data_IF_521502753315
#
_entry.id   IF_521502753315
#
_cell.length_a   1.000
_cell.length_b   1.000
_cell.length_c   1.000
_cell.angle_alpha   90.00
_cell.angle_beta   90.00
_cell.angle_gamma   90.00
#
_symmetry.space_group_name_H-M   'P 1'
#
loop_
_entity.id
_entity.type
_entity.pdbx_description
1 polymer ?
#
# COMPACT_ATOMS: atom_id res chain seq x y z
N UNK A 1 -22.51 12.10 17.88
CA UNK A 1 -22.19 11.22 16.47
C UNK A 1 -21.19 11.23 15.76
N UNK A 2 -20.38 10.96 16.13
CA UNK A 2 -18.99 10.35 15.14
C UNK A 2 -19.88 9.90 13.66
N UNK A 3 -20.13 10.75 12.00
CA UNK A 3 -20.50 9.89 11.36
C UNK A 3 -19.33 9.71 10.36
N UNK A 4 -19.27 8.48 9.79
CA UNK A 4 -18.55 7.83 9.12
C UNK A 4 -18.56 7.78 7.66
N UNK A 5 -18.09 8.08 6.42
CA UNK A 5 -18.36 8.35 5.12
C UNK A 5 -18.37 6.95 4.54
N UNK A 6 -17.21 6.72 5.42
CA UNK A 6 -16.70 5.21 4.52
C UNK A 6 -16.57 3.49 5.60
N UNK A 7 -17.31 3.04 5.05
CA UNK A 7 -17.26 1.37 6.01
C UNK A 7 -16.17 0.92 5.88
N UNK A 8 -15.40 0.39 6.40
CA UNK A 8 -14.57 -0.72 6.14
C UNK A 8 -14.77 -1.99 6.15
N UNK A 9 -16.13 -2.15 7.02
CA UNK A 9 -16.64 -3.72 6.40
C UNK A 9 -17.00 -4.33 5.25
N UNK A 10 -16.74 -5.72 4.90
CA UNK A 10 -16.59 -6.69 3.75
C UNK A 10 -15.46 -5.74 2.57
N UNK A 11 -14.55 -4.64 2.94
CA UNK A 11 -14.16 -3.95 1.86
C UNK A 11 -12.47 -4.59 1.21
N UNK A 12 -12.23 -4.65 0.16
CA UNK A 12 -10.66 -4.74 -0.02
C UNK A 12 -10.27 -3.62 -0.34
N UNK A 13 -9.06 -3.42 0.67
CA UNK A 13 -8.38 -2.38 1.03
C UNK A 13 -6.56 -2.46 0.14
N UNK A 14 -6.04 -1.62 -0.59
CA UNK A 14 -4.91 -1.67 -0.94
C UNK A 14 -4.07 -0.43 0.31
N UNK A 15 -3.45 -1.30 0.23
CA UNK A 15 -1.80 -0.83 1.02
C UNK A 15 -0.82 -0.44 0.31
N UNK A 16 -0.25 0.68 0.16
CA UNK A 16 0.78 0.58 -0.58
C UNK A 16 2.44 1.21 0.63
N UNK A 17 3.62 0.46 0.54
CA UNK A 17 4.44 0.61 2.02
C UNK A 17 3.76 -0.09 2.43
N UNK A 18 3.37 -1.32 2.31
CA UNK A 18 2.74 -2.35 3.25
C UNK A 18 3.80 -2.73 4.08
N UNK A 19 5.09 -3.11 3.75
CA UNK A 19 6.24 -3.44 4.17
C UNK A 19 7.06 -2.61 5.73
N UNK A 20 6.71 -1.04 5.46
CA UNK A 20 7.40 0.09 6.08
C UNK A 20 6.88 -0.38 7.45
N UNK A 21 7.22 0.65 8.15
CA UNK A 21 6.64 0.77 9.74
C UNK A 21 5.26 1.22 9.83
N UNK A 22 4.60 2.37 9.46
CA UNK A 22 3.39 2.56 9.45
C UNK A 22 2.46 1.65 8.42
N UNK A 23 3.25 1.21 7.07
CA UNK A 23 2.17 0.57 6.68
C UNK A 23 2.30 -0.90 7.17
N UNK A 24 2.92 -1.90 7.77
CA UNK A 24 2.46 -2.78 8.24
C UNK A 24 1.66 -2.97 9.57
N UNK A 25 1.74 -1.76 10.45
CA UNK A 25 0.98 -1.52 11.51
C UNK A 25 -0.75 -1.49 11.52
N UNK A 26 -0.41 -0.38 10.25
CA UNK A 26 -1.90 0.07 9.59
C UNK A 26 -2.27 -1.37 9.36
N UNK A 27 -2.14 -2.31 7.69
CA UNK A 27 -2.33 -3.53 7.59
C UNK A 27 -2.36 -4.62 8.66
N UNK A 28 -1.79 -4.63 10.05
CA UNK A 28 -1.81 -5.24 11.20
C UNK A 28 -3.03 -4.98 11.95
N UNK A 29 -3.26 -3.74 11.82
CA UNK A 29 -4.57 -3.19 12.73
C UNK A 29 -6.00 -3.31 12.22
N UNK A 30 -6.30 -3.25 10.78
CA UNK A 30 -7.34 -3.24 9.67
C UNK A 30 -7.68 -4.77 10.16
N UNK A 31 -6.82 -5.89 10.07
CA UNK A 31 -7.21 -7.21 10.22
C UNK A 31 -7.18 -7.47 11.30
N UNK A 32 -6.82 -7.10 12.28
CA UNK A 32 -7.31 -7.34 13.85
C UNK A 32 -8.54 -6.62 13.76
N UNK A 33 -8.71 -5.49 13.75
CA UNK A 33 -10.31 -4.80 13.61
C UNK A 33 -11.31 -5.18 13.05
N UNK A 34 -11.47 -6.15 12.04
CA UNK A 34 -12.31 -6.01 10.79
C UNK A 34 -12.14 -7.28 10.50
N UNK A 35 -12.95 -8.50 10.94
CA UNK A 35 -12.71 -9.74 10.27
C UNK A 35 -13.12 -9.97 8.40
N UNK A 36 -13.95 -9.01 8.48
CA UNK A 36 -14.86 -9.11 6.46
C UNK A 36 -13.75 -8.49 5.68
N UNK A 37 -12.65 -7.53 6.93
CA UNK A 37 -11.49 -7.11 5.31
C UNK A 37 -10.49 -8.10 4.42
N UNK A 38 -10.09 -7.53 3.68
CA UNK A 38 -8.72 -8.23 2.93
C UNK A 38 -8.30 -7.23 2.98
N UNK A 39 -7.09 -7.52 2.69
CA UNK A 39 -5.68 -6.34 2.59
C UNK A 39 -4.85 -6.65 1.40
N UNK A 40 -4.42 -5.81 0.38
CA UNK A 40 -3.37 -5.90 -0.89
C UNK A 40 -2.86 -5.43 -0.07
N UNK A 41 -1.02 -5.79 0.34
CA UNK A 41 -0.19 -5.21 0.40
C UNK A 41 0.95 -4.95 -0.94
N UNK A 42 1.19 -4.16 -1.41
CA UNK A 42 2.69 -3.83 -2.24
C UNK A 42 3.56 -2.85 -1.40
N UNK A 43 5.05 -3.66 -1.62
CA UNK A 43 5.94 -2.91 -1.38
C UNK A 43 6.77 -3.10 -2.67
N UNK A 44 7.75 -2.41 -2.48
CA UNK A 44 9.15 -2.76 -3.66
C UNK A 44 10.28 -3.07 -2.75
N UNK A 45 10.22 -3.43 -1.32
CA UNK A 45 11.34 -3.59 -0.44
C UNK A 45 12.88 -2.63 -0.96
N UNK A 46 12.85 -1.56 -0.86
CA UNK A 46 13.80 -1.19 -1.53
C UNK A 46 14.96 -1.03 0.01
N UNK A 47 16.14 -1.37 -0.23
CA UNK A 47 17.33 -1.43 0.79
C UNK A 47 17.90 0.28 1.29
N UNK A 48 16.83 0.93 1.18
CA UNK A 48 17.55 2.29 2.14
C UNK A 48 17.68 2.16 3.46
N UNK A 49 16.61 1.08 4.19
CA UNK A 49 17.18 0.90 5.19
C UNK A 49 17.45 -0.53 5.32
N UNK A 50 17.42 -1.59 6.45
CA UNK A 50 17.60 -2.83 7.08
C UNK A 50 16.23 -3.67 6.47
N UNK A 51 16.34 -4.39 5.17
CA UNK A 51 15.47 -5.05 4.43
C UNK A 51 14.87 -6.60 5.30
N UNK A 52 15.55 -7.26 6.13
CA UNK A 52 15.41 -8.03 7.70
C UNK A 52 14.02 -7.42 8.18
N UNK A 53 14.16 -6.02 8.48
CA UNK A 53 13.07 -5.25 9.30
C UNK A 53 11.44 -5.47 8.43
N UNK A 54 11.88 -5.60 7.09
CA UNK A 54 10.65 -5.50 6.26
C UNK A 54 9.78 -6.88 6.01
N UNK A 55 10.85 -7.76 6.10
CA UNK A 55 10.69 -9.38 5.88
C UNK A 55 10.12 -10.15 7.14
N UNK A 56 10.10 -9.65 8.51
CA UNK A 56 10.13 -9.54 9.79
C UNK A 56 8.51 -9.26 9.62
N UNK A 57 7.94 -8.08 9.75
CA UNK A 57 6.44 -7.58 9.41
C UNK A 57 6.22 -8.16 8.97
N UNK A 58 6.49 -8.80 7.14
CA UNK A 58 5.96 -9.41 6.65
C UNK A 58 5.53 -11.14 7.03
N UNK A 59 6.18 -11.63 7.37
CA UNK A 59 5.99 -12.77 8.10
C UNK A 59 5.08 -12.51 9.28
N UNK A 60 5.25 -11.73 10.36
CA UNK A 60 3.65 -12.17 11.07
C UNK A 60 2.36 -11.32 10.37
N UNK A 61 2.71 -10.28 9.19
CA UNK A 61 0.98 -10.24 8.59
C UNK A 61 0.80 -11.62 7.63
N UNK A 62 1.59 -12.93 7.34
CA UNK A 62 1.47 -14.12 7.11
C UNK A 62 0.42 -14.69 7.46
N UNK A 63 0.11 -14.73 9.02
CA UNK A 63 -1.06 -15.60 10.11
C UNK A 63 -2.18 -15.17 9.65
N UNK A 64 -2.66 -13.84 8.66
CA UNK A 64 -3.96 -13.88 8.63
C UNK A 64 -4.32 -14.54 7.48
N UNK A 65 -3.39 -15.03 6.63
CA UNK A 65 -3.67 -16.32 5.88
C UNK A 65 -4.25 -15.34 4.66
N UNK A 66 -5.43 -16.14 3.88
CA UNK A 66 -6.04 -15.11 2.43
C UNK A 66 -6.93 -14.07 2.82
N UNK A 67 -6.65 -13.38 3.71
CA UNK A 67 -7.36 -11.66 4.43
C UNK A 67 -5.95 -11.02 4.05
N UNK A 68 -5.04 -11.41 3.80
CA UNK A 68 -3.44 -10.39 3.16
C UNK A 68 -2.85 -11.15 2.54
N UNK A 69 -2.97 -10.48 0.93
CA UNK A 69 -2.34 -10.83 -0.01
C UNK A 69 -1.20 -9.93 -0.20
N UNK A 70 0.02 -10.06 -0.53
CA UNK A 70 1.27 -9.74 -0.30
C UNK A 70 2.11 -9.82 -2.18
N UNK A 71 2.01 -8.20 -2.51
CA UNK A 71 2.73 -8.08 -3.76
C UNK A 71 4.63 -7.36 -3.64
N UNK A 72 5.16 -8.08 -4.16
CA UNK A 72 6.53 -7.27 -3.92
C UNK A 72 6.78 -6.34 -5.69
N UNK A 73 6.52 -5.21 -5.75
CA UNK A 73 6.95 -4.97 -6.96
C UNK A 73 6.73 -3.19 -6.93
N UNK A 74 6.67 -2.65 -7.51
CA UNK A 74 6.85 -0.89 -7.84
C UNK A 74 5.56 -0.23 -8.38
N UNK A 75 4.83 0.63 -7.48
CA UNK A 75 4.16 1.27 -8.08
C UNK A 75 3.71 2.29 -8.98
N UNK A 76 5.49 2.87 -9.13
CA UNK A 76 5.94 3.41 -10.36
C UNK A 76 6.12 2.55 -11.91
N UNK A 77 5.72 1.04 -11.59
CA UNK A 77 5.09 0.29 -12.99
C UNK A 77 3.35 0.23 -13.24
N UNK A 78 2.98 1.48 -14.04
CA UNK A 78 1.82 1.52 -14.18
C UNK A 78 0.87 0.13 -14.42
N UNK A 79 1.87 -1.09 -15.18
CA UNK A 79 1.06 -2.45 -15.37
C UNK A 79 0.75 -3.14 -14.16
N UNK A 80 1.53 -2.54 -13.09
CA UNK A 80 1.48 -3.93 -11.75
C UNK A 80 0.56 -3.47 -10.99
N UNK A 81 0.50 -1.37 -11.13
CA UNK A 81 -1.19 -1.14 -10.21
C UNK A 81 -1.90 -1.10 -10.88
N UNK A 82 -2.25 -1.20 -12.62
CA UNK A 82 -3.56 -1.72 -12.83
C UNK A 82 -3.81 -3.29 -12.81
N UNK A 83 -2.99 -4.03 -13.21
CA UNK A 83 -2.94 -5.50 -13.04
C UNK A 83 -3.63 -6.00 -11.25
N UNK A 84 -3.32 -5.02 -10.07
CA UNK A 84 -4.01 -5.01 -8.70
C UNK A 84 -5.24 -4.42 -8.81
N UNK A 85 -5.32 -3.38 -9.67
CA UNK A 85 -6.71 -3.09 -9.19
C UNK A 85 -7.68 -4.03 -10.20
N UNK A 86 -7.32 -4.66 -11.14
CA UNK A 86 -8.33 -5.46 -12.11
C UNK A 86 -8.59 -6.61 -10.98
N UNK A 87 -7.45 -7.37 -10.55
CA UNK A 87 -7.43 -8.44 -10.07
C UNK A 87 -8.12 -8.48 -8.64
N UNK A 88 -7.87 -7.47 -8.13
CA UNK A 88 -8.45 -7.57 -6.41
C UNK A 88 -9.44 -6.24 -6.03
N UNK A 89 -9.80 -5.66 -7.10
CA UNK A 89 -10.50 -4.66 -7.16
C UNK A 89 -11.09 -3.73 -5.84
N UNK A 90 -9.66 -2.94 -5.22
CA UNK A 90 -10.04 -2.32 -4.15
C UNK A 90 -10.87 -1.33 -4.15
N UNK A 91 -11.69 -0.95 -3.12
CA UNK A 91 -12.65 -0.27 -2.81
C UNK A 91 -12.08 1.07 -1.84
N UNK A 92 -11.16 0.58 -1.59
CA UNK A 92 -10.29 1.74 -0.11
C UNK A 92 -8.63 1.46 -0.51
N UNK A 93 -8.26 2.62 -0.69
CA UNK A 93 -7.11 2.87 -1.72
C UNK A 93 -5.87 3.50 0.34
N UNK A 94 -5.05 3.52 0.38
CA UNK A 94 -3.97 3.82 1.37
C UNK A 94 -2.64 4.10 1.16
N UNK A 95 -2.38 5.55 0.55
CA UNK A 95 -1.29 5.44 -0.16
C UNK A 95 -0.02 6.15 0.58
N UNK A 96 1.02 4.61 1.12
CA UNK A 96 2.00 5.04 2.09
C UNK A 96 3.28 4.89 1.49
N UNK A 97 3.38 4.43 0.61
CA UNK A 97 4.81 4.51 -0.55
C UNK A 97 5.41 5.46 -1.30
N UNK A 98 6.49 5.77 -0.57
CA UNK A 98 6.96 7.15 -0.90
C UNK A 98 8.56 6.47 -0.89
N UNK A 99 9.29 7.49 -1.62
CA UNK A 99 11.08 7.86 -0.82
C UNK A 99 11.29 8.91 0.35
N UNK A 100 11.53 8.42 1.58
CA UNK A 100 11.52 9.28 2.41
C UNK A 100 13.16 9.78 2.79
N UNK A 101 13.47 11.24 3.32
CA UNK A 101 14.70 11.31 3.91
C UNK A 101 15.49 12.28 2.87
N UNK A 102 15.06 13.82 3.57
CA UNK A 102 15.78 14.72 2.54
C UNK A 102 17.32 15.05 2.02
N UNK A 103 17.95 14.31 2.80
CA UNK A 103 19.61 14.59 2.45
C UNK A 103 19.98 13.12 1.46
N UNK A 104 18.91 11.69 1.21
CA UNK A 104 18.98 11.06 0.27
C UNK A 104 18.15 11.61 -1.24
N UNK A 105 17.97 12.53 -1.16
CA UNK A 105 17.52 13.55 -2.33
C UNK A 105 18.70 13.65 -3.15
N UNK A 106 19.85 14.37 -2.33
CA UNK A 106 20.61 15.03 -3.13
C UNK A 106 21.60 14.34 -3.63
N UNK A 107 21.94 12.85 -3.21
CA UNK A 107 22.53 11.80 -4.15
C UNK A 107 21.56 10.78 -5.35
N UNK A 108 20.20 10.45 -4.77
CA UNK A 108 19.72 9.88 -5.81
C UNK A 108 17.66 10.52 -5.71
N UNK A 109 17.77 11.77 -6.56
CA UNK A 109 16.55 12.65 -6.69
C UNK A 109 15.77 11.62 -7.66
N UNK A 110 16.29 10.25 -8.60
CA UNK A 110 15.39 9.71 -9.29
C UNK A 110 14.44 8.95 -8.41
N UNK A 111 15.19 8.32 -7.05
CA UNK A 111 14.22 7.52 -6.18
C UNK A 111 12.76 8.53 -5.83
N UNK A 112 12.92 10.00 -5.52
CA UNK A 112 11.76 10.54 -5.21
C UNK A 112 10.83 10.71 -6.39
N UNK A 113 11.48 10.70 -7.97
CA UNK A 113 10.70 11.42 -8.79
C UNK A 113 9.58 10.22 -9.04
N UNK A 114 10.56 8.76 -9.01
CA UNK A 114 9.96 7.35 -9.25
C UNK A 114 8.79 6.95 -8.12
N UNK A 115 9.23 7.26 -7.01
CA UNK A 115 8.16 7.07 -6.44
C UNK A 115 6.95 7.73 -5.74
N UNK A 116 7.59 8.93 -5.73
CA UNK A 116 6.57 10.04 -4.83
C UNK A 116 5.65 11.05 -6.43
N UNK A 117 6.38 10.82 -7.57
CA UNK A 117 5.52 11.29 -8.49
C UNK A 117 5.09 10.11 -9.55
N UNK A 118 5.44 9.88 -10.17
CA UNK A 118 5.18 8.67 -11.10
C UNK A 118 4.19 7.45 -10.47
N UNK A 119 4.54 6.90 -9.04
CA UNK A 119 4.05 6.02 -8.52
C UNK A 119 2.75 6.44 -8.06
N UNK A 120 2.40 7.55 -7.37
CA UNK A 120 1.64 8.25 -6.47
C UNK A 120 0.83 8.44 -7.91
N UNK A 121 1.27 9.04 -9.05
CA UNK A 121 0.04 9.43 -10.21
C UNK A 121 -0.40 8.07 -10.59
N UNK A 122 0.31 7.00 -11.04
CA UNK A 122 -0.51 5.44 -11.19
C UNK A 122 -1.47 4.87 -10.25
N UNK A 123 -1.25 5.64 -8.96
CA UNK A 123 -2.49 5.29 -7.85
C UNK A 123 -3.38 6.13 -7.75
N UNK A 124 -3.40 7.36 -8.31
CA UNK A 124 -4.08 8.18 -8.39
C UNK A 124 -5.30 7.83 -9.68
N UNK A 125 -4.82 7.44 -10.77
CA UNK A 125 -5.54 7.23 -12.55
C UNK A 125 -5.78 5.76 -11.50
N UNK A 126 -5.66 5.00 -11.46
CA UNK A 126 -6.22 3.66 -11.13
C UNK A 126 -7.47 3.81 -9.92
N UNK A 127 -6.95 4.85 -9.07
CA UNK A 127 -8.33 4.96 -8.20
C UNK A 127 -9.67 5.41 -8.91
N UNK A 128 -9.34 6.49 -10.05
CA UNK A 128 -9.82 7.59 -10.70
C UNK A 128 -10.71 6.47 -11.53
N UNK A 129 -10.25 5.35 -12.11
CA UNK A 129 -10.76 4.41 -13.50
C UNK A 129 -11.81 3.08 -12.63
N UNK A 130 -11.30 3.04 -11.57
CA UNK A 130 -11.59 1.55 -10.66
C UNK A 130 -12.95 1.59 -10.12
N UNK A 131 -13.73 3.03 -9.68
CA UNK A 131 -14.25 2.90 -8.85
C UNK A 131 -13.95 3.08 -7.07
N UNK A 132 -12.83 3.66 -7.01
CA UNK A 132 -12.43 3.65 -5.40
C UNK A 132 -13.29 4.77 -4.65
N UNK A 133 -14.03 4.29 -3.36
CA UNK A 133 -14.83 4.90 -2.74
C UNK A 133 -14.02 5.94 -1.95
N UNK A 134 -12.65 5.25 -1.76
CA UNK A 134 -11.87 6.57 -0.92
C UNK A 134 -10.50 6.51 -0.77
N UNK A 135 -9.33 7.66 -0.92
CA UNK A 135 -8.17 7.28 -1.28
C UNK A 135 -7.69 8.38 0.02
N UNK A 136 -6.91 7.52 0.76
CA UNK A 136 -5.75 8.19 1.47
C UNK A 136 -4.70 8.29 1.66
N UNK A 137 -3.83 9.42 1.67
CA UNK A 137 -2.39 9.87 1.16
C UNK A 137 -1.65 10.77 2.43
#
# INVERSE_FOLDING_TARGET
MVTYNVSLEDKVVLVTGAAGFIGANLVKRLLDEFDSVKVIGIDSITEYYDVRLKYERLQELSAYGDRFVFIKDNIAKKEIVESIFTDHHPQVVVNLAAQAGVRYSITNPDAYIESNLIGFYNILEACRHNGVEHLVY
#
